data_IF_701111617732
#
_entry.id   IF_701111617732
#
_cell.length_a   1.000
_cell.length_b   1.000
_cell.length_c   1.000
_cell.angle_alpha   90.00
_cell.angle_beta   90.00
_cell.angle_gamma   90.00
#
_symmetry.space_group_name_H-M   'P 1'
#
loop_
_entity.id
_entity.type
_entity.pdbx_description
1 polymer ?
#
# COMPACT_ATOMS: atom_id res chain seq x y z
N UNK A 1 2.63 12.09 8.33
CA UNK A 1 1.77 11.82 9.98
C UNK A 1 1.94 10.62 10.29
N UNK A 2 1.04 9.91 9.40
CA UNK A 2 1.21 7.93 9.92
C UNK A 2 2.61 7.62 10.69
N UNK A 3 3.43 7.68 9.65
CA UNK A 3 4.88 6.88 9.60
C UNK A 3 5.01 7.31 11.30
N UNK A 4 5.17 8.39 11.67
CA UNK A 4 5.62 8.69 13.31
C UNK A 4 4.73 8.01 14.43
N UNK A 5 3.93 7.73 13.65
CA UNK A 5 2.61 7.05 14.81
C UNK A 5 2.45 5.97 14.57
N UNK A 6 3.36 5.55 13.65
CA UNK A 6 3.23 3.68 13.73
C UNK A 6 4.67 3.03 13.39
N UNK A 7 5.50 4.08 14.04
CA UNK A 7 6.83 3.41 13.62
C UNK A 7 7.58 2.31 14.88
N UNK A 8 6.74 2.21 15.59
CA UNK A 8 7.10 1.35 16.60
C UNK A 8 6.59 -0.38 16.17
N UNK A 9 5.32 0.01 15.05
CA UNK A 9 4.90 -1.28 14.45
C UNK A 9 5.35 -1.70 13.95
N UNK A 10 5.68 -0.50 12.60
CA UNK A 10 5.92 -0.55 10.98
C UNK A 10 7.96 -0.77 10.78
N UNK A 11 8.51 -1.56 11.21
CA UNK A 11 9.79 -2.24 10.81
C UNK A 11 10.22 -1.61 9.06
N UNK A 12 11.09 -1.58 8.60
CA UNK A 12 11.95 -2.00 7.36
C UNK A 12 11.21 -2.52 6.94
N UNK A 13 10.41 -2.46 5.28
CA UNK A 13 9.33 -2.54 4.15
C UNK A 13 9.97 -4.26 4.07
N UNK A 14 8.92 -4.93 3.97
CA UNK A 14 9.40 -6.20 3.92
C UNK A 14 7.61 -7.17 3.22
N UNK A 15 8.00 -8.03 2.03
CA UNK A 15 6.90 -7.82 0.99
C UNK A 15 5.71 -8.77 1.74
N UNK A 16 5.87 -9.58 3.09
CA UNK A 16 5.03 -11.03 3.79
C UNK A 16 4.39 -9.30 4.93
N UNK A 17 4.91 -8.76 5.50
CA UNK A 17 4.34 -8.30 6.04
C UNK A 17 3.11 -7.29 5.85
N UNK A 18 2.70 -6.83 4.45
CA UNK A 18 2.01 -6.06 4.22
C UNK A 18 1.40 -6.20 3.10
N UNK A 19 0.22 -6.57 3.85
CA UNK A 19 -1.41 -6.94 2.83
C UNK A 19 -1.78 -5.64 2.01
N UNK A 20 -1.36 -4.88 0.98
CA UNK A 20 -2.73 -3.95 0.53
C UNK A 20 -3.40 -4.54 -0.24
N UNK A 21 -4.65 -4.79 -0.16
CA UNK A 21 -6.14 -4.25 -0.87
C UNK A 21 -6.16 -3.32 -1.22
N UNK A 22 -6.14 -2.65 -2.63
CA UNK A 22 -6.88 -1.26 -2.78
C UNK A 22 -8.54 -2.21 -3.89
N UNK A 23 -9.40 -1.29 -3.72
CA UNK A 23 -10.72 -1.50 -4.33
C UNK A 23 -10.13 -1.72 -5.98
N UNK A 24 -10.27 -2.08 -6.92
CA UNK A 24 -10.21 -2.22 -8.23
C UNK A 24 -11.59 -1.21 -8.66
N UNK A 25 -11.64 0.06 -8.39
CA UNK A 25 -12.34 0.80 -8.91
C UNK A 25 -11.75 1.26 -10.27
N UNK A 26 -12.14 1.12 -11.83
CA UNK A 26 -11.47 1.01 -13.20
C UNK A 26 -11.29 2.54 -13.30
N UNK A 27 -11.62 2.94 -12.08
CA UNK A 27 -10.77 4.74 -12.05
C UNK A 27 -9.05 4.48 -11.41
N UNK A 28 -8.23 5.20 -12.38
CA UNK A 28 -6.85 5.21 -11.85
C UNK A 28 -6.53 5.93 -10.97
N UNK A 29 -7.09 6.70 -10.16
CA UNK A 29 -7.10 7.51 -9.00
C UNK A 29 -6.83 6.53 -7.80
N UNK A 30 -7.33 5.70 -7.14
CA UNK A 30 -7.16 5.14 -6.00
C UNK A 30 -5.79 4.57 -5.98
N UNK A 31 -5.54 4.26 -7.14
CA UNK A 31 -4.20 3.81 -7.43
C UNK A 31 -3.04 4.28 -7.35
N UNK A 32 -3.27 5.57 -7.49
CA UNK A 32 -1.49 6.75 -7.50
C UNK A 32 -1.70 7.31 -5.81
N UNK A 33 -2.72 7.28 -5.54
CA UNK A 33 -3.28 7.76 -4.02
C UNK A 33 -2.76 6.69 -2.61
N UNK A 34 -2.63 5.27 -3.24
CA UNK A 34 -2.34 4.87 -2.05
C UNK A 34 -0.45 4.25 -2.08
N UNK A 35 -0.12 4.45 -3.72
CA UNK A 35 1.03 4.27 -4.21
C UNK A 35 2.12 5.55 -2.94
N UNK A 36 1.62 6.72 -3.27
CA UNK A 36 2.32 8.19 -2.34
C UNK A 36 2.00 7.98 -1.17
N UNK A 37 0.52 7.26 -0.73
CA UNK A 37 0.52 6.94 1.08
C UNK A 37 1.90 5.86 1.36
N UNK A 38 2.03 4.91 0.53
CA UNK A 38 2.95 4.33 0.99
C UNK A 38 4.29 4.12 0.96
N UNK A 39 4.85 5.18 -0.14
CA UNK A 39 5.93 6.15 -0.57
C UNK A 39 6.39 6.60 0.97
N UNK A 40 5.31 7.63 1.70
CA UNK A 40 5.42 8.33 2.69
C UNK A 40 5.53 7.43 4.13
N UNK A 41 5.01 6.16 4.00
CA UNK A 41 4.84 5.09 4.91
C UNK A 41 6.11 4.20 5.29
N UNK A 42 6.85 3.93 3.98
CA UNK A 42 8.31 3.22 3.72
C UNK A 42 9.33 4.11 3.25
N UNK A 43 9.88 4.82 4.00
CA UNK A 43 11.29 5.51 3.39
C UNK A 43 12.04 4.67 3.51
N UNK A 44 12.81 4.69 2.62
CA UNK A 44 14.00 4.15 2.03
C UNK A 44 14.77 3.75 3.41
N UNK A 45 15.35 2.53 3.48
CA UNK A 45 16.65 2.55 4.02
C UNK A 45 17.38 1.48 3.60
N UNK A 46 18.74 1.76 4.08
CA UNK A 46 20.01 1.06 3.13
C UNK A 46 19.87 -0.17 2.83
N UNK A 47 18.65 -0.71 3.65
CA UNK A 47 18.66 -2.64 3.46
C UNK A 47 17.65 -2.95 2.45
N UNK A 48 16.74 -1.28 2.20
CA UNK A 48 15.62 -1.94 1.23
C UNK A 48 16.13 -0.57 -0.33
N UNK A 49 17.09 0.40 -0.30
CA UNK A 49 17.27 1.25 -1.50
C UNK A 49 17.75 0.20 -2.71
N UNK A 50 17.31 0.05 -3.59
CA UNK A 50 17.69 -1.02 -4.62
C UNK A 50 18.31 0.21 -5.80
N UNK A 51 18.34 1.21 -5.97
CA UNK A 51 18.89 2.80 -6.30
C UNK A 51 19.67 3.54 -5.56
N UNK A 52 20.39 4.22 -5.40
CA UNK A 52 20.67 5.44 -4.09
C UNK A 52 20.68 6.69 -4.57
N UNK A 53 20.36 6.56 -5.97
CA UNK A 53 20.14 7.99 -7.03
C UNK A 53 18.43 7.41 -6.34
N UNK A 54 17.52 7.10 -6.50
CA UNK A 54 15.77 7.27 -5.70
C UNK A 54 15.40 6.79 -4.59
N UNK A 55 15.13 7.50 -4.13
CA UNK A 55 14.41 7.59 -2.45
C UNK A 55 13.16 7.22 -2.81
N UNK A 56 12.97 6.26 -3.67
CA UNK A 56 11.32 4.84 -3.92
C UNK A 56 11.94 3.38 -3.96
N UNK A 57 11.24 3.10 -3.44
CA UNK A 57 11.01 1.26 -3.75
C UNK A 57 9.38 0.71 -4.41
N UNK A 58 9.85 -0.03 -5.56
CA UNK A 58 8.37 -0.55 -5.89
C UNK A 58 7.63 -1.44 -4.92
N UNK A 59 6.60 -0.53 -4.48
CA UNK A 59 5.66 -1.84 -3.44
C UNK A 59 4.33 -2.24 -3.94
N UNK A 60 4.87 -3.81 -4.02
CA UNK A 60 3.66 -4.09 -4.50
C UNK A 60 2.17 -4.01 -4.23
N UNK A 61 0.86 -4.15 -4.94
CA UNK A 61 -0.49 -3.63 -4.42
C UNK A 61 -1.38 -4.54 -5.05
N UNK A 62 -1.49 -5.62 -3.79
CA UNK A 62 -3.36 -6.58 -4.82
C UNK A 62 -4.02 -5.92 -5.29
N UNK A 63 -4.67 -6.51 -5.84
CA UNK A 63 -6.35 -5.92 -6.51
C UNK A 63 -7.03 -6.69 -6.11
N UNK A 64 -8.53 -6.75 -5.72
CA UNK A 64 -9.42 -7.46 -5.64
C UNK A 64 -10.59 -6.90 -6.57
N UNK A 65 -11.33 -8.06 -7.19
CA UNK A 65 -12.56 -7.49 -7.97
C UNK A 65 -13.45 -6.74 -7.34
N UNK A 66 -14.94 -6.15 -7.59
CA UNK A 66 -15.70 -5.57 -6.37
C UNK A 66 -16.40 -6.38 -6.08
N UNK A 67 -16.51 -7.40 -6.57
CA UNK A 67 -17.49 -9.11 -6.75
C UNK A 67 -16.71 -9.71 -5.29
N UNK A 68 -15.77 -9.77 -4.91
CA UNK A 68 -15.01 -10.54 -3.92
C UNK A 68 -14.23 -9.58 -2.96
N UNK A 69 -14.49 -8.72 -2.64
CA UNK A 69 -13.72 -7.30 -1.96
C UNK A 69 -14.77 -7.20 -1.07
N UNK A 70 -14.05 -7.18 0.15
CA UNK A 70 -14.54 -6.87 1.79
C UNK A 70 -14.72 -5.50 1.74
N UNK A 71 -14.07 -4.46 1.11
CA UNK A 71 -14.19 -3.05 1.08
C UNK A 71 -15.71 -2.91 0.32
N UNK A 72 -16.27 -3.21 -0.64
CA UNK A 72 -17.55 -3.29 -1.10
C UNK A 72 -18.82 -3.79 -0.19
N UNK A 73 -19.39 -2.37 -0.04
CA UNK A 73 -20.97 -1.89 0.36
C UNK A 73 -21.78 -3.16 -0.02
N UNK A 74 -21.46 -3.23 -1.49
CA UNK A 74 -22.46 -4.08 -2.15
C UNK A 74 -22.94 -5.21 -1.79
N UNK A 75 -22.41 -5.98 -1.17
CA UNK A 75 -22.87 -7.56 -0.69
C UNK A 75 -23.28 -7.35 0.95
N UNK A 76 -24.40 -6.34 0.97
CA UNK A 76 -25.39 -6.70 1.85
C UNK A 76 -26.77 -7.66 1.46
N UNK A 77 -26.95 -8.36 2.11
CA UNK A 77 -28.08 -9.49 2.00
C UNK A 77 -29.40 -8.38 2.30
N UNK A 78 -30.64 -9.10 1.05
CA UNK A 78 -32.22 -7.98 1.28
C UNK A 78 -32.65 -8.75 2.05
#
# INVERSE_FOLDING_TARGET
MLRKRCDDFLSDYHLDDVYYTALARICAAPRRHVLVLLAGLYPLTNKTAWDDSLNWIPIPISYSKISTNFLSAFQCPQ
#
